data_IF_113167230107
#
_entry.id   IF_113167230107
#
_cell.length_a   1.000
_cell.length_b   1.000
_cell.length_c   1.000
_cell.angle_alpha   90.00
_cell.angle_beta   90.00
_cell.angle_gamma   90.00
#
_symmetry.space_group_name_H-M   'P 1'
#
loop_
_entity.id
_entity.type
_entity.pdbx_description
1 polymer ?
#
# COMPACT_ATOMS: atom_id res chain seq x y z
N UNK A 1 -9.66 -21.59 -44.82
CA UNK A 1 -9.51 -20.39 -44.23
C UNK A 1 -11.05 -19.80 -43.82
N UNK A 2 -12.28 -19.69 -44.21
CA UNK A 2 -13.16 -19.15 -43.78
C UNK A 2 -13.71 -19.54 -42.64
N UNK A 3 -13.40 -20.80 -41.74
CA UNK A 3 -13.99 -20.96 -40.58
C UNK A 3 -13.30 -19.97 -39.25
N UNK A 4 -11.88 -19.62 -39.50
CA UNK A 4 -11.09 -19.46 -38.33
C UNK A 4 -11.40 -17.81 -38.17
N UNK A 5 -12.28 -17.07 -38.75
CA UNK A 5 -12.42 -15.74 -38.63
C UNK A 5 -14.24 -15.55 -38.28
N UNK A 6 -14.57 -16.62 -38.55
CA UNK A 6 -15.82 -16.74 -37.88
C UNK A 6 -16.07 -16.90 -36.19
N UNK A 7 -15.25 -17.50 -36.02
CA UNK A 7 -14.98 -17.53 -34.53
C UNK A 7 -14.28 -16.43 -33.42
N UNK A 8 -13.71 -15.45 -34.30
CA UNK A 8 -12.64 -14.36 -33.80
C UNK A 8 -13.98 -13.52 -33.53
N UNK A 9 -14.93 -13.00 -34.50
CA UNK A 9 -16.04 -11.78 -34.44
C UNK A 9 -16.97 -12.61 -33.39
N UNK A 10 -17.09 -13.59 -33.22
CA UNK A 10 -18.06 -14.28 -32.27
C UNK A 10 -17.59 -13.94 -30.88
N UNK A 11 -16.25 -13.89 -30.71
CA UNK A 11 -15.83 -13.25 -29.23
C UNK A 11 -15.58 -12.21 -29.04
N UNK A 12 -15.54 -11.36 -30.19
CA UNK A 12 -16.15 -9.47 -29.55
C UNK A 12 -17.50 -9.27 -29.86
N UNK A 13 -18.02 -9.88 -30.31
CA UNK A 13 -19.42 -9.75 -30.37
C UNK A 13 -20.20 -10.19 -28.83
N UNK A 14 -19.57 -11.03 -27.73
CA UNK A 14 -20.30 -11.73 -26.96
C UNK A 14 -19.60 -10.28 -25.56
N UNK A 15 -18.81 -9.76 -25.87
CA UNK A 15 -18.24 -8.52 -25.04
C UNK A 15 -18.70 -7.58 -24.91
N UNK A 16 -19.55 -7.00 -26.44
CA UNK A 16 -20.29 -5.97 -26.32
C UNK A 16 -22.07 -6.01 -26.23
N UNK A 17 -22.35 -7.54 -25.72
CA UNK A 17 -23.57 -7.20 -24.93
C UNK A 17 -23.90 -7.74 -23.44
N UNK A 18 -22.60 -8.82 -23.27
CA UNK A 18 -22.51 -8.48 -21.66
C UNK A 18 -22.23 -6.91 -21.15
N UNK A 19 -23.25 -6.26 -20.92
CA UNK A 19 -23.03 -4.54 -20.51
C UNK A 19 -22.40 -4.72 -19.37
N UNK A 20 -21.54 -3.49 -19.06
CA UNK A 20 -20.48 -3.01 -17.76
C UNK A 20 -21.22 -3.62 -16.22
N UNK A 21 -22.21 -4.38 -16.35
CA UNK A 21 -22.70 -5.16 -15.34
C UNK A 21 -22.03 -6.52 -14.36
N UNK A 22 -21.03 -6.52 -15.46
CA UNK A 22 -20.86 -8.34 -15.25
C UNK A 22 -19.13 -7.89 -14.73
N UNK A 23 -18.64 -6.99 -14.26
CA UNK A 23 -17.70 -7.33 -13.20
C UNK A 23 -17.57 -7.17 -11.78
N UNK A 24 -17.09 -8.34 -10.85
CA UNK A 24 -17.02 -8.95 -10.21
C UNK A 24 -16.82 -7.84 -8.95
N UNK A 25 -17.43 -7.32 -7.63
CA UNK A 25 -17.37 -6.02 -7.14
C UNK A 25 -15.87 -6.57 -6.39
N UNK A 26 -15.42 -7.53 -6.22
CA UNK A 26 -14.02 -7.83 -5.63
C UNK A 26 -12.71 -7.27 -7.07
N UNK A 27 -13.12 -7.31 -8.33
CA UNK A 27 -12.02 -7.32 -9.29
C UNK A 27 -12.05 -5.90 -9.75
N UNK A 28 -13.37 -4.86 -9.39
CA UNK A 28 -13.43 -3.79 -9.20
C UNK A 28 -12.79 -3.02 -8.31
N UNK A 29 -12.83 -3.76 -7.15
CA UNK A 29 -12.30 -2.97 -5.67
C UNK A 29 -10.75 -3.13 -5.81
N UNK A 30 -10.14 -4.56 -6.42
CA UNK A 30 -8.46 -4.73 -6.59
C UNK A 30 -8.50 -3.42 -7.57
N UNK A 31 -9.03 -3.39 -8.62
CA UNK A 31 -8.44 -2.38 -9.92
C UNK A 31 -8.16 -0.96 -9.18
N UNK A 32 -9.62 -0.59 -8.32
CA UNK A 32 -9.57 0.91 -7.96
C UNK A 32 -8.43 0.49 -6.60
N UNK A 33 -7.70 -0.27 -5.94
CA UNK A 33 -6.91 -0.05 -5.32
C UNK A 33 -5.78 -0.39 -5.48
N UNK A 34 -5.59 -0.43 -6.51
CA UNK A 34 -4.22 -0.61 -7.21
C UNK A 34 -3.58 0.50 -7.57
N UNK A 35 -5.01 1.22 -8.64
CA UNK A 35 -4.26 2.60 -8.58
C UNK A 35 -4.60 3.46 -7.66
N UNK A 36 -5.04 3.61 -6.56
CA UNK A 36 -5.48 4.55 -4.99
C UNK A 36 -4.01 4.13 -4.36
N UNK A 37 -3.66 3.41 -4.52
CA UNK A 37 -2.47 2.89 -3.47
C UNK A 37 -0.72 2.89 -4.21
N UNK A 38 -1.10 3.23 -5.30
CA UNK A 38 0.41 3.22 -6.25
C UNK A 38 1.37 2.52 -5.71
N UNK A 39 2.06 1.52 -5.85
CA UNK A 39 3.20 0.80 -5.31
C UNK A 39 3.52 0.18 -3.88
N UNK A 40 2.25 0.12 -3.31
CA UNK A 40 1.98 0.05 -1.58
C UNK A 40 1.44 -1.56 -1.64
N UNK A 41 1.67 -2.17 -1.04
CA UNK A 41 1.08 -3.78 -1.05
C UNK A 41 0.24 -3.61 0.52
N UNK A 42 -0.71 -3.12 0.09
CA UNK A 42 -2.20 -3.02 1.29
C UNK A 42 -2.74 -4.56 1.28
N UNK A 43 -2.52 -5.50 1.25
CA UNK A 43 -2.95 -6.79 1.45
C UNK A 43 -1.64 -6.99 2.22
N UNK A 44 -0.50 -6.74 2.58
CA UNK A 44 0.59 -7.37 3.15
C UNK A 44 0.80 -6.58 4.36
N UNK A 45 -0.31 -5.88 4.87
CA UNK A 45 -0.61 -5.03 6.53
C UNK A 45 0.00 -6.04 7.46
N UNK A 46 0.50 -5.70 8.41
CA UNK A 46 1.23 -6.63 9.33
C UNK A 46 0.81 -5.57 10.59
N UNK A 47 0.04 -6.00 11.62
CA UNK A 47 -0.09 -4.86 13.21
C UNK A 47 1.50 -5.90 13.42
N UNK A 48 2.16 -4.85 14.61
CA UNK A 48 3.43 -5.59 15.19
C UNK A 48 3.48 -4.86 16.63
N UNK A 49 3.10 -5.90 17.89
CA UNK A 49 3.43 -4.96 18.87
C UNK A 49 4.46 -4.82 19.69
N UNK A 50 4.59 -3.08 20.40
CA UNK A 50 5.66 -2.88 20.94
C UNK A 50 5.28 -2.86 22.47
N UNK A 51 7.18 -3.57 22.61
CA UNK A 51 7.19 -4.34 23.83
C UNK A 51 8.11 -3.71 24.51
N UNK A 52 7.88 -2.98 26.02
CA UNK A 52 8.82 -2.47 27.02
C UNK A 52 9.89 -2.85 27.54
N UNK A 53 10.60 -2.51 28.17
CA UNK A 53 11.73 -3.54 28.98
C UNK A 53 11.69 -4.58 29.72
N UNK A 54 10.48 -4.64 30.01
CA UNK A 54 9.50 -5.95 30.75
C UNK A 54 8.79 -6.86 30.11
N UNK A 55 8.51 -6.47 28.47
CA UNK A 55 8.13 -7.43 27.64
C UNK A 55 6.56 -7.41 27.68
N UNK A 56 6.18 -6.41 27.96
CA UNK A 56 4.55 -5.93 28.17
C UNK A 56 4.28 -5.46 26.99
N UNK A 57 3.06 -5.50 26.64
CA UNK A 57 2.86 -4.71 25.16
C UNK A 57 2.34 -3.20 25.93
N UNK A 58 3.64 -2.34 24.93
CA UNK A 58 2.98 -0.85 25.06
C UNK A 58 2.42 0.33 23.96
N UNK A 59 1.78 -0.47 23.12
CA UNK A 59 1.20 -0.65 21.60
C UNK A 59 1.58 -1.28 20.39
N UNK A 60 0.94 -0.35 19.22
CA UNK A 60 1.45 -1.39 17.87
C UNK A 60 2.26 -0.55 17.51
N UNK A 61 2.76 -0.97 16.46
CA UNK A 61 3.09 -0.57 14.80
C UNK A 61 2.27 -1.14 13.87
N UNK A 62 2.13 -0.29 12.48
CA UNK A 62 1.69 -1.05 11.05
C UNK A 62 3.26 -0.81 10.45
N UNK A 63 2.97 -2.38 9.97
CA UNK A 63 4.46 -2.29 8.79
C UNK A 63 3.54 -2.92 7.46
N UNK A 64 4.09 -2.69 6.75
CA UNK A 64 4.05 -2.69 4.70
C UNK A 64 4.71 -2.45 4.17
N UNK A 65 5.21 -3.07 2.94
CA UNK A 65 6.15 -3.52 2.27
C UNK A 65 5.37 -2.28 1.06
N UNK A 66 6.18 -1.47 0.27
CA UNK A 66 5.89 -1.15 -1.12
C UNK A 66 7.64 -1.22 -1.77
N UNK A 67 6.99 -0.70 -3.47
CA UNK A 67 7.43 -0.54 -4.51
C UNK A 67 8.10 1.02 -4.87
N UNK A 68 9.55 0.94 -4.65
CA UNK A 68 9.85 3.02 -4.95
C UNK A 68 9.80 3.06 -5.99
N UNK A 69 9.45 1.95 -7.22
CA UNK A 69 9.57 2.62 -8.72
C UNK A 69 8.45 3.28 -8.96
N UNK A 70 6.84 2.72 -7.91
CA UNK A 70 5.81 2.75 -8.47
C UNK A 70 5.19 3.68 -7.56
N UNK A 71 5.66 3.85 -6.48
CA UNK A 71 5.20 4.46 -5.26
C UNK A 71 5.13 6.62 -6.13
N UNK A 72 4.10 6.54 -5.27
CA UNK A 72 3.43 8.14 -5.98
C UNK A 72 3.33 9.14 -4.30
N UNK A 73 3.35 10.44 -4.52
CA UNK A 73 3.11 11.15 -3.50
C UNK A 73 1.61 10.91 -2.78
N UNK A 74 0.78 10.89 -4.37
CA UNK A 74 -1.12 10.91 -3.98
C UNK A 74 -1.08 9.67 -3.48
N UNK A 75 -0.52 8.33 -3.90
CA UNK A 75 -0.56 7.03 -2.63
C UNK A 75 -0.40 7.28 -1.92
N UNK A 76 0.79 7.86 -1.31
CA UNK A 76 1.29 8.19 -0.10
C UNK A 76 -0.34 9.07 0.83
N UNK A 77 -0.80 10.15 0.29
CA UNK A 77 -1.53 10.70 0.67
C UNK A 77 -2.87 10.28 1.07
N UNK A 78 -3.27 8.96 0.23
CA UNK A 78 -4.69 8.28 -0.01
C UNK A 78 -4.54 7.06 1.64
N UNK A 79 -3.16 6.59 1.23
CA UNK A 79 -2.51 5.70 2.30
C UNK A 79 -2.75 6.25 3.26
N UNK A 80 -2.19 7.16 3.94
CA UNK A 80 -2.05 7.94 4.89
C UNK A 80 -3.69 8.34 5.99
N UNK A 81 -4.20 8.65 4.78
CA UNK A 81 -5.99 9.09 5.38
C UNK A 81 -6.57 7.91 5.33
N UNK A 82 -6.31 6.97 4.85
CA UNK A 82 -7.00 6.07 5.21
C UNK A 82 -6.75 4.98 5.88
N UNK A 83 -5.42 4.56 6.19
CA UNK A 83 -4.81 3.52 6.91
C UNK A 83 -3.74 3.74 7.85
N UNK A 84 -3.38 4.74 7.84
CA UNK A 84 -2.67 5.37 8.78
C UNK A 84 -3.41 6.19 10.05
N UNK A 85 -3.97 7.33 9.57
CA UNK A 85 -4.97 8.37 10.02
C UNK A 85 -5.49 7.65 10.99
N UNK A 86 -5.57 8.24 12.57
CA UNK A 86 -6.54 7.91 13.65
C UNK A 86 -6.92 6.37 14.01
N UNK A 87 -5.46 5.82 13.65
CA UNK A 87 -5.21 3.93 14.25
C UNK A 87 -5.10 4.28 15.16
N UNK A 88 -4.33 5.04 15.99
CA UNK A 88 -3.79 4.59 17.67
C UNK A 88 -2.32 4.09 17.36
N UNK A 89 -1.53 3.46 16.42
CA UNK A 89 -0.86 3.34 16.22
C UNK A 89 0.40 3.93 16.78
N UNK A 90 1.69 3.51 17.52
CA UNK A 90 3.16 4.25 17.95
C UNK A 90 3.90 4.66 16.82
N UNK A 91 3.97 4.14 15.88
CA UNK A 91 4.26 4.58 14.31
C UNK A 91 3.41 3.31 13.09
N UNK A 92 4.02 3.41 12.14
CA UNK A 92 3.76 2.93 10.87
C UNK A 92 5.41 3.31 10.35
N UNK A 93 5.31 1.97 9.22
CA UNK A 93 6.55 1.83 8.65
C UNK A 93 6.33 1.34 7.15
N UNK A 94 6.57 1.93 6.19
CA UNK A 94 6.57 1.39 5.14
C UNK A 94 7.72 0.93 4.25
N UNK A 95 8.44 -0.55 3.78
CA UNK A 95 9.87 -0.80 4.13
C UNK A 95 9.83 -0.73 2.65
N UNK A 96 10.70 -0.39 1.93
CA UNK A 96 11.09 -0.92 0.51
C UNK A 96 11.55 -1.82 0.43
N UNK A 97 10.85 -2.26 -0.83
CA UNK A 97 10.72 -4.21 -1.13
C UNK A 97 12.05 -4.02 -2.03
N UNK A 98 12.98 -3.15 -2.05
CA UNK A 98 14.01 -3.97 -2.60
C UNK A 98 15.53 -3.44 -2.20
N UNK A 99 15.23 -2.62 -0.89
CA UNK A 99 16.34 -2.37 -0.25
C UNK A 99 15.36 -1.86 1.43
N UNK A 100 15.67 -2.84 2.00
CA UNK A 100 14.72 -3.11 3.37
C UNK A 100 15.85 -1.93 4.54
N UNK A 101 16.64 -1.85 4.06
CA UNK A 101 17.31 -0.78 5.00
C UNK A 101 16.56 0.69 4.94
N UNK A 102 15.62 0.49 3.62
CA UNK A 102 15.12 2.36 3.58
C UNK A 102 13.77 2.08 4.19
N UNK A 103 13.19 3.38 4.50
CA UNK A 103 11.45 3.00 4.69
C UNK A 103 10.55 4.31 4.81
N UNK A 104 10.01 4.36 4.80
CA UNK A 104 9.00 5.86 4.87
C UNK A 104 8.30 5.28 5.97
N UNK A 105 8.37 6.43 7.05
CA UNK A 105 7.70 6.32 8.75
C UNK A 105 6.90 7.52 8.64
N UNK A 106 5.79 6.94 9.83
CA UNK A 106 4.97 7.65 10.26
C UNK A 106 4.82 7.11 11.69
N UNK A 107 5.65 8.25 12.41
CA UNK A 107 5.65 8.63 13.94
C UNK A 107 4.35 9.05 14.71
N UNK A 108 3.92 8.57 15.68
CA UNK A 108 2.90 8.67 16.35
C UNK A 108 1.57 8.93 15.10
N UNK A 109 1.69 8.52 13.90
CA UNK A 109 0.56 8.70 13.02
C UNK A 109 -0.10 10.15 12.61
N UNK A 110 1.38 10.87 12.73
CA UNK A 110 0.89 12.57 12.56
C UNK A 110 1.34 12.27 11.27
N UNK A 111 0.69 13.44 10.47
CA UNK A 111 0.78 14.07 8.79
C UNK A 111 2.16 14.22 8.41
N UNK A 112 3.05 13.66 9.31
CA UNK A 112 4.36 13.71 8.64
C UNK A 112 4.86 12.61 8.02
N UNK A 113 5.44 11.88 6.90
CA UNK A 113 5.86 10.70 6.50
C UNK A 113 7.61 11.17 6.47
N UNK A 114 8.51 9.99 7.00
CA UNK A 114 9.88 11.07 6.98
C UNK A 114 10.78 9.34 6.21
N UNK A 115 11.07 9.96 5.05
CA UNK A 115 11.97 9.23 3.70
C UNK A 115 12.93 8.46 4.92
N UNK A 116 13.42 7.44 5.44
CA UNK A 116 14.21 7.42 6.30
C UNK A 116 15.42 6.04 6.07
N UNK A 117 16.41 5.92 6.43
CA UNK A 117 17.34 4.98 7.05
C UNK A 117 16.59 4.02 8.23
N UNK A 118 16.26 2.60 7.91
CA UNK A 118 15.97 1.62 9.34
C UNK A 118 16.62 0.95 9.35
N UNK A 119 16.16 0.13 11.01
CA UNK A 119 17.21 -1.00 11.14
C UNK A 119 16.19 -2.30 11.06
N UNK A 120 16.22 -3.59 11.03
CA UNK A 120 15.35 -4.49 10.62
C UNK A 120 14.19 -4.48 11.60
N UNK A 121 14.09 -3.95 12.51
CA UNK A 121 12.83 -4.17 13.14
C UNK A 121 11.76 -2.43 12.36
N UNK A 122 12.43 -2.24 11.45
CA UNK A 122 11.51 -0.90 10.69
C UNK A 122 11.52 0.51 11.35
N UNK A 123 12.23 0.98 12.57
CA UNK A 123 12.52 2.05 13.25
C UNK A 123 13.88 2.82 12.30
N UNK A 124 13.64 4.29 12.87
CA UNK A 124 14.54 5.41 12.39
C UNK A 124 15.71 5.27 12.86
N UNK A 125 17.08 4.73 11.85
CA UNK A 125 18.07 4.72 12.27
C UNK A 125 18.59 6.57 11.93
N UNK A 126 18.56 7.17 10.74
CA UNK A 126 18.54 8.45 10.24
C UNK A 126 17.43 8.89 9.47
N UNK A 127 16.83 9.64 9.64
CA UNK A 127 16.07 10.47 8.74
C UNK A 127 16.38 11.45 7.77
N UNK A 128 16.33 11.26 6.37
CA UNK A 128 16.45 11.82 5.03
C UNK A 128 15.80 12.97 4.70
N UNK A 129 14.50 12.38 4.63
CA UNK A 129 13.50 13.73 4.32
C UNK A 129 11.83 13.86 4.81
N UNK A 130 11.01 14.68 4.84
CA UNK A 130 10.12 14.74 5.42
C UNK A 130 9.20 15.51 4.21
N UNK A 131 7.87 14.54 4.34
CA UNK A 131 6.89 14.79 3.74
C UNK A 131 5.64 14.69 3.83
N UNK A 132 5.17 16.12 4.82
CA UNK A 132 4.07 16.90 5.20
C UNK A 132 2.46 16.36 4.23
N UNK A 133 1.71 15.23 5.09
CA UNK A 133 0.47 15.17 4.25
C UNK A 133 -0.88 16.43 4.63
N UNK A 134 -1.08 16.54 3.34
CA UNK A 134 -1.89 18.01 3.87
C UNK A 134 -3.17 17.58 3.15
#
# INVERSE_FOLDING_TARGET
MKKIVSRLIFGFVLFSIIGYSGIPEKVKNEYINSNKYAGIHIKEIKEISVLNNSGEEIGKRGEVTYNPDKITDEALINFYNDKIKNTGYNYYTLINEKDKTQGIVSIACVNVLTYSEIDDNGYIVKANKNFEVK
#
